data_IF_096362587918
#
_entry.id   IF_096362587918
#
_cell.length_a   1.000
_cell.length_b   1.000
_cell.length_c   1.000
_cell.angle_alpha   90.00
_cell.angle_beta   90.00
_cell.angle_gamma   90.00
#
_symmetry.space_group_name_H-M   'P 1'
#
loop_
_entity.id
_entity.type
_entity.pdbx_description
1 polymer ?
#
# COMPACT_ATOMS: atom_id res chain seq x y z
N UNK A 1 13.91 19.53 2.91
CA UNK A 1 13.28 20.47 1.92
C UNK A 1 12.83 19.81 0.63
N UNK A 2 11.70 19.69 0.01
CA UNK A 2 12.08 19.00 -1.37
C UNK A 2 11.49 20.17 -2.75
N UNK A 3 12.76 20.24 -3.61
CA UNK A 3 12.16 21.22 -4.27
C UNK A 3 11.30 20.47 -5.12
N UNK A 4 10.11 21.70 -6.04
CA UNK A 4 9.41 20.95 -7.04
C UNK A 4 9.84 21.93 -8.39
N UNK A 5 9.77 21.35 -9.69
CA UNK A 5 10.14 22.14 -10.79
C UNK A 5 8.54 21.57 -10.83
N UNK A 6 8.32 22.95 -12.46
CA UNK A 6 7.14 22.92 -13.17
C UNK A 6 7.08 22.48 -14.26
N UNK A 7 6.72 20.88 -14.46
CA UNK A 7 6.80 20.67 -15.58
C UNK A 7 5.97 21.09 -16.46
N UNK A 8 6.02 21.23 -17.65
CA UNK A 8 4.75 21.34 -18.89
C UNK A 8 3.59 21.04 -19.48
N UNK A 9 3.92 19.40 -18.77
CA UNK A 9 2.47 18.45 -18.90
C UNK A 9 3.72 16.91 -18.31
N UNK A 10 2.86 16.22 -17.54
CA UNK A 10 2.95 14.86 -16.78
C UNK A 10 2.24 13.49 -18.16
N UNK A 11 3.50 13.17 -18.23
CA UNK A 11 2.70 11.98 -19.35
C UNK A 11 3.81 10.55 -18.96
N UNK A 12 2.81 9.25 -18.87
CA UNK A 12 2.98 8.42 -18.67
C UNK A 12 1.76 7.46 -17.93
N UNK A 13 1.98 6.07 -17.00
CA UNK A 13 1.23 5.23 -17.01
C UNK A 13 2.24 4.97 -15.56
N UNK A 14 1.63 4.77 -14.22
CA UNK A 14 2.22 4.34 -13.17
C UNK A 14 1.22 3.17 -12.41
N UNK A 15 2.00 1.90 -11.96
CA UNK A 15 1.25 1.45 -11.09
C UNK A 15 1.20 2.26 -9.29
N UNK A 16 0.40 2.61 -9.05
CA UNK A 16 -0.33 3.17 -7.32
C UNK A 16 0.46 1.81 -6.49
N UNK A 17 0.87 1.94 -5.31
CA UNK A 17 0.90 0.88 -4.54
C UNK A 17 -0.36 0.64 -3.82
N UNK A 18 -0.59 -0.66 -2.84
CA UNK A 18 -1.48 -0.69 -2.27
C UNK A 18 -2.10 0.62 -1.21
N UNK A 19 -3.24 0.05 -0.37
CA UNK A 19 -4.10 1.08 -0.11
C UNK A 19 -3.89 0.99 1.19
N UNK A 20 -3.48 1.91 2.04
CA UNK A 20 -2.68 1.70 3.30
C UNK A 20 -3.83 0.92 4.30
N UNK A 21 -5.17 1.26 4.73
CA UNK A 21 -6.35 1.07 4.93
C UNK A 21 -6.56 -0.41 5.24
N UNK A 22 -6.68 -0.59 3.76
CA UNK A 22 -6.71 -2.40 3.15
C UNK A 22 -5.89 -3.08 3.43
N UNK A 23 -4.43 -2.51 3.67
CA UNK A 23 -3.03 -3.24 4.15
C UNK A 23 -3.52 -3.59 5.42
N UNK A 24 -3.75 -2.56 6.07
CA UNK A 24 -4.09 -2.87 7.62
C UNK A 24 -5.10 -4.14 7.75
N UNK A 25 -6.11 -3.77 7.41
CA UNK A 25 -7.65 -4.57 7.67
C UNK A 25 -7.24 -5.92 6.87
N UNK A 26 -6.08 -6.14 5.86
CA UNK A 26 -6.05 -7.24 5.24
C UNK A 26 -5.28 -8.39 6.37
N UNK A 27 -4.02 -7.98 7.27
CA UNK A 27 -3.86 -8.20 8.76
C UNK A 27 -4.32 -8.52 9.56
N UNK A 28 -5.08 -8.01 9.96
CA UNK A 28 -6.25 -7.87 11.04
C UNK A 28 -7.38 -8.50 10.52
N UNK A 29 -8.01 -9.07 9.36
CA UNK A 29 -8.89 -9.65 9.30
C UNK A 29 -8.55 -11.28 9.25
N UNK A 30 -7.14 -11.57 8.23
CA UNK A 30 -6.04 -12.28 8.56
C UNK A 30 -5.90 -13.36 9.15
N UNK A 31 -5.46 -12.38 10.63
CA UNK A 31 -5.34 -12.70 12.06
C UNK A 31 -6.71 -13.70 12.80
N UNK A 32 -7.71 -13.10 12.16
CA UNK A 32 -8.81 -13.90 12.65
C UNK A 32 -9.31 -15.35 12.58
N UNK A 33 -8.53 -15.47 10.68
CA UNK A 33 -9.53 -16.11 9.62
C UNK A 33 -8.78 -17.88 10.65
N UNK A 34 -9.47 -18.70 10.43
CA UNK A 34 -8.51 -20.40 10.46
C UNK A 34 -8.41 -20.94 9.07
N UNK A 35 -7.07 -21.00 9.03
CA UNK A 35 -6.02 -21.40 7.80
C UNK A 35 -5.48 -20.27 7.34
N UNK A 36 -4.93 -20.64 6.33
CA UNK A 36 -3.91 -19.60 5.51
C UNK A 36 -4.68 -18.32 4.66
N UNK A 37 -3.82 -17.13 4.99
CA UNK A 37 -4.44 -16.23 4.07
C UNK A 37 -3.62 -15.32 3.50
N UNK A 38 -3.30 -15.24 2.12
CA UNK A 38 -2.92 -14.68 0.51
C UNK A 38 -3.03 -13.39 0.56
N UNK A 39 -2.56 -12.54 0.59
CA UNK A 39 -2.75 -10.85 0.01
C UNK A 39 -1.64 -10.59 -0.77
N UNK A 40 -2.24 -9.89 -1.84
CA UNK A 40 -1.63 -8.97 -2.96
C UNK A 40 -1.98 -7.73 -2.85
N UNK A 41 -0.63 -6.97 -3.45
CA UNK A 41 -0.85 -5.96 -3.08
C UNK A 41 -0.74 -5.21 -2.52
N UNK A 42 -0.69 -5.65 -0.92
CA UNK A 42 0.05 -5.15 -0.17
C UNK A 42 0.94 -3.93 -0.18
N UNK A 43 0.37 -2.71 1.10
CA UNK A 43 1.35 -1.13 1.05
C UNK A 43 1.96 -1.91 1.99
N UNK A 44 3.42 -1.96 1.83
CA UNK A 44 4.74 -2.59 2.42
C UNK A 44 5.79 -0.93 3.28
N UNK A 45 4.33 -0.43 4.10
CA UNK A 45 4.81 1.06 4.31
C UNK A 45 5.13 0.39 5.90
N UNK A 46 6.14 1.24 7.03
CA UNK A 46 6.40 0.75 8.41
C UNK A 46 5.02 0.74 8.83
N UNK A 47 4.09 1.03 9.12
CA UNK A 47 2.89 1.04 10.01
C UNK A 47 2.33 -0.06 9.58
N UNK A 48 1.95 -0.70 8.26
CA UNK A 48 1.69 -1.85 7.83
C UNK A 48 2.16 -2.66 7.79
N UNK A 49 3.61 -2.86 7.88
CA UNK A 49 4.34 -3.73 8.83
C UNK A 49 4.32 -4.26 10.31
N UNK A 50 4.43 -2.87 11.01
CA UNK A 50 3.80 -3.21 12.19
C UNK A 50 2.41 -3.52 13.07
N UNK A 51 1.65 -3.90 12.03
CA UNK A 51 0.08 -4.48 12.32
C UNK A 51 0.62 -6.25 12.26
#
# INVERSE_FOLDING_TARGET
MILFQNPAELRGEITVPGDKSVSHRSIIFGSLAQGTSEITGFLEGEDSLAT
#
